data_IF_500569846107
#
_entry.id   IF_500569846107
#
_cell.length_a   1.000
_cell.length_b   1.000
_cell.length_c   1.000
_cell.angle_alpha   90.00
_cell.angle_beta   90.00
_cell.angle_gamma   90.00
#
_symmetry.space_group_name_H-M   'P 1'
#
loop_
_entity.id
_entity.type
_entity.pdbx_description
1 polymer ?
#
# COMPACT_ATOMS: atom_id res chain seq x y z
N UNK A 1 21.91 -34.95 50.90
CA UNK A 1 21.60 -33.77 51.38
C UNK A 1 21.89 -32.80 50.99
N UNK A 2 21.10 -31.59 50.28
CA UNK A 2 21.16 -30.00 49.61
C UNK A 2 22.59 -29.54 50.22
N UNK A 3 22.99 -28.27 49.25
CA UNK A 3 23.42 -27.16 49.60
C UNK A 3 25.12 -26.99 50.38
N UNK A 4 25.75 -26.27 50.07
CA UNK A 4 26.17 -25.48 49.03
C UNK A 4 27.34 -24.21 48.85
N UNK A 5 27.95 -23.91 48.02
CA UNK A 5 28.10 -22.31 48.22
C UNK A 5 29.87 -22.44 48.05
N UNK A 6 30.02 -21.93 47.03
CA UNK A 6 31.24 -20.43 46.78
C UNK A 6 32.81 -20.96 47.03
N UNK A 7 33.71 -20.29 46.22
CA UNK A 7 34.04 -19.38 44.90
C UNK A 7 35.75 -20.12 44.39
N UNK A 8 35.84 -19.74 43.38
CA UNK A 8 36.60 -18.49 42.78
C UNK A 8 37.42 -18.70 41.18
N UNK A 9 37.32 -18.12 40.38
CA UNK A 9 37.98 -18.53 39.46
C UNK A 9 39.57 -17.32 39.50
N UNK A 10 40.33 -18.12 38.90
CA UNK A 10 41.13 -16.73 37.79
C UNK A 10 41.19 -17.49 35.99
N UNK A 11 40.75 -16.46 35.28
CA UNK A 11 41.52 -15.71 34.31
C UNK A 11 42.53 -16.94 33.36
N UNK A 12 41.68 -17.43 31.76
CA UNK A 12 42.67 -18.20 31.05
C UNK A 12 42.16 -17.11 29.83
N UNK A 13 42.95 -15.98 29.45
CA UNK A 13 42.70 -15.20 28.37
C UNK A 13 42.84 -16.00 26.64
N UNK A 14 41.58 -16.02 26.38
CA UNK A 14 41.19 -16.51 24.97
C UNK A 14 41.30 -15.08 23.60
N UNK A 15 41.78 -15.24 22.89
CA UNK A 15 41.47 -13.99 21.94
C UNK A 15 40.36 -13.87 21.28
N UNK A 16 39.74 -12.55 21.26
CA UNK A 16 38.95 -12.24 20.76
C UNK A 16 38.92 -12.74 19.17
N UNK A 17 38.10 -13.53 18.82
CA UNK A 17 37.47 -13.73 17.25
C UNK A 17 36.22 -12.62 16.88
N UNK A 18 36.83 -11.83 16.65
CA UNK A 18 36.33 -10.35 16.08
C UNK A 18 35.77 -11.40 14.33
N UNK A 19 34.53 -10.65 13.87
CA UNK A 19 34.32 -10.37 12.50
C UNK A 19 33.79 -11.99 11.33
N UNK A 20 32.39 -11.96 11.64
CA UNK A 20 31.87 -12.75 10.41
C UNK A 20 30.26 -13.10 10.62
N UNK A 21 30.01 -11.99 10.90
CA UNK A 21 27.72 -11.74 11.07
C UNK A 21 27.82 -11.72 9.30
N UNK A 22 27.40 -12.96 8.94
CA UNK A 22 26.84 -12.76 7.35
C UNK A 22 25.53 -12.30 7.78
N UNK A 23 25.52 -10.80 7.06
CA UNK A 23 24.81 -9.68 7.02
C UNK A 23 24.16 -10.55 5.58
N UNK A 24 23.22 -11.48 5.81
CA UNK A 24 22.08 -11.92 4.52
C UNK A 24 21.62 -10.49 3.90
N UNK A 25 22.28 -10.10 3.07
CA UNK A 25 21.63 -8.73 2.08
C UNK A 25 20.17 -9.08 1.61
N UNK A 26 19.35 -9.33 2.49
CA UNK A 26 17.55 -9.67 1.80
C UNK A 26 17.76 -9.60 0.22
N UNK A 27 17.67 -9.83 -0.48
CA UNK A 27 17.49 -9.72 -1.95
C UNK A 27 16.36 -9.04 -2.08
N UNK A 28 16.46 -7.91 -2.51
CA UNK A 28 15.15 -7.05 -2.89
C UNK A 28 14.07 -7.74 -3.80
N UNK A 29 12.85 -7.86 -3.11
CA UNK A 29 12.21 -9.16 -3.80
C UNK A 29 12.25 -8.57 -5.21
N UNK A 30 12.32 -10.02 -5.82
CA UNK A 30 12.65 -9.86 -7.14
C UNK A 30 11.04 -8.77 -7.95
N UNK A 31 12.33 -8.47 -9.34
CA UNK A 31 11.34 -7.81 -10.18
C UNK A 31 10.13 -8.12 -10.13
N UNK A 32 9.14 -7.18 -10.12
CA UNK A 32 7.41 -7.63 -10.34
C UNK A 32 7.44 -7.29 -11.95
N UNK A 33 7.34 -8.46 -12.73
CA UNK A 33 7.31 -7.82 -14.07
C UNK A 33 6.17 -7.44 -14.45
N UNK A 34 6.31 -6.20 -14.77
CA UNK A 34 4.68 -5.10 -14.70
C UNK A 34 5.00 -4.61 -16.03
N UNK A 35 5.41 -5.56 -17.27
CA UNK A 35 5.67 -5.25 -18.39
C UNK A 35 5.08 -4.46 -18.92
N UNK A 36 3.35 -4.30 -19.01
CA UNK A 36 2.89 -4.08 -20.20
C UNK A 36 2.32 -2.13 -19.53
N UNK A 37 2.79 -1.84 -18.27
CA UNK A 37 1.76 -0.32 -17.60
C UNK A 37 3.10 0.56 -17.67
N UNK A 38 2.99 1.90 -17.95
CA UNK A 38 3.68 3.37 -17.86
C UNK A 38 3.81 3.50 -16.64
N UNK A 39 3.02 2.98 -15.47
CA UNK A 39 2.98 3.51 -14.06
C UNK A 39 4.28 2.77 -13.47
N UNK A 40 4.82 4.08 -12.74
CA UNK A 40 5.62 3.35 -11.71
C UNK A 40 5.39 3.13 -10.47
N UNK A 41 5.87 1.92 -9.81
CA UNK A 41 5.03 1.39 -8.81
C UNK A 41 6.24 1.25 -7.73
N UNK A 42 6.02 1.18 -6.66
CA UNK A 42 7.33 1.31 -5.79
C UNK A 42 6.55 0.45 -4.22
N UNK A 43 7.49 -0.32 -3.62
CA UNK A 43 7.06 -1.23 -3.00
C UNK A 43 7.63 -1.21 -1.23
N UNK A 44 6.67 -0.63 -0.94
CA UNK A 44 8.05 -0.57 0.53
C UNK A 44 8.74 -1.56 1.31
N UNK A 45 10.11 -2.02 1.46
CA UNK A 45 10.54 -2.95 1.51
C UNK A 45 10.57 -3.93 3.10
N UNK A 46 9.39 -3.06 3.64
CA UNK A 46 8.49 -4.11 4.89
C UNK A 46 7.64 -4.87 4.41
N UNK A 47 7.36 -5.19 3.33
CA UNK A 47 6.20 -5.80 2.82
C UNK A 47 7.21 -7.07 2.07
N UNK A 48 6.79 -8.24 3.15
CA UNK A 48 7.74 -9.25 2.92
C UNK A 48 6.99 -9.95 1.34
N UNK A 49 5.69 -10.01 1.14
CA UNK A 49 4.58 -10.59 0.30
C UNK A 49 3.67 -9.77 0.08
N UNK A 50 3.34 -9.98 -1.11
CA UNK A 50 2.23 -8.61 -1.42
C UNK A 50 0.79 -9.22 -2.09
N UNK A 51 -0.16 -8.65 -1.07
CA UNK A 51 -1.52 -9.92 -0.91
C UNK A 51 -2.31 -10.18 -2.58
N UNK A 52 -2.52 -11.02 -2.98
CA UNK A 52 -3.69 -10.93 -4.69
C UNK A 52 -4.45 -10.09 -5.05
N UNK A 53 -5.02 -9.43 -3.74
CA UNK A 53 -5.93 -8.06 -4.06
C UNK A 53 -5.35 -7.13 -4.11
N UNK A 54 -4.67 -6.69 -3.40
CA UNK A 54 -3.84 -5.85 -3.68
C UNK A 54 -3.17 -5.72 -4.91
N UNK A 55 -2.16 -6.50 -5.89
CA UNK A 55 -2.18 -6.68 -6.83
C UNK A 55 -3.03 -6.50 -7.94
N UNK A 56 -3.94 -6.98 -7.71
CA UNK A 56 -5.33 -7.06 -8.90
C UNK A 56 -5.74 -5.61 -8.76
N UNK A 57 -5.76 -4.64 -7.48
CA UNK A 57 -5.77 -3.49 -7.42
C UNK A 57 -4.63 -2.41 -8.33
N UNK A 58 -3.82 -2.35 -7.67
CA UNK A 58 -2.26 -1.94 -8.35
C UNK A 58 -2.13 -2.23 -9.98
N UNK A 59 -2.51 -3.40 -10.19
CA UNK A 59 -2.70 -3.62 -12.00
C UNK A 59 -4.03 -2.42 -12.64
N UNK A 60 -5.09 -2.98 -12.04
CA UNK A 60 -6.41 -2.21 -12.45
C UNK A 60 -5.94 -0.71 -12.30
N UNK A 61 -5.88 -0.18 -11.64
CA UNK A 61 -5.07 1.43 -11.21
C UNK A 61 -4.34 1.45 -12.72
N UNK A 62 -3.12 0.80 -12.61
CA UNK A 62 -2.09 1.15 -14.04
C UNK A 62 -2.73 1.22 -14.73
N UNK A 63 -3.89 0.46 -14.99
CA UNK A 63 -4.67 0.96 -16.24
C UNK A 63 -5.09 2.06 -16.92
N UNK A 64 -5.44 3.30 -15.29
CA UNK A 64 -5.68 4.81 -15.62
C UNK A 64 -4.90 4.99 -16.32
N UNK A 65 -4.98 6.00 -17.69
CA UNK A 65 -3.96 6.67 -18.22
C UNK A 65 -2.95 7.14 -17.55
N UNK A 66 -3.72 8.89 -16.74
CA UNK A 66 -2.89 9.54 -16.08
C UNK A 66 -2.00 8.71 -14.78
N UNK A 67 -2.68 7.48 -14.28
CA UNK A 67 -1.81 7.15 -13.15
C UNK A 67 -1.10 6.53 -13.54
N UNK A 68 0.38 7.38 -12.81
CA UNK A 68 2.14 7.30 -12.90
C UNK A 68 2.75 7.12 -12.12
N UNK A 69 2.29 7.08 -11.08
CA UNK A 69 2.41 6.81 -10.00
C UNK A 69 1.97 5.97 -8.44
N UNK A 70 2.39 4.97 -8.39
CA UNK A 70 1.74 3.42 -7.54
C UNK A 70 2.61 3.39 -6.57
N UNK A 71 2.70 3.45 -5.32
CA UNK A 71 3.16 3.47 -4.19
C UNK A 71 2.47 2.85 -2.64
N UNK A 72 2.62 1.42 -2.28
CA UNK A 72 2.54 0.49 -1.36
C UNK A 72 3.51 0.22 -0.44
N UNK A 73 2.74 0.79 0.65
CA UNK A 73 3.44 0.76 1.83
C UNK A 73 2.53 -0.47 3.22
N UNK A 74 3.15 -0.90 3.83
CA UNK A 74 2.14 -1.96 5.33
C UNK A 74 0.93 -0.74 5.16
N UNK A 75 -0.21 -1.41 4.88
CA UNK A 75 -1.67 -0.60 5.30
C UNK A 75 -2.19 0.52 4.21
N UNK A 76 -1.35 0.55 3.61
CA UNK A 76 -1.52 1.93 2.37
C UNK A 76 -1.17 1.18 1.19
N UNK A 77 -1.91 1.89 0.18
CA UNK A 77 -1.46 2.14 -1.18
C UNK A 77 -2.10 3.57 -2.08
N UNK A 78 -1.41 3.86 -2.42
CA UNK A 78 -1.84 5.32 -2.85
C UNK A 78 -1.24 5.20 -4.55
N UNK A 79 -2.22 5.89 -5.44
CA UNK A 79 -2.02 6.01 -7.10
C UNK A 79 -2.30 7.38 -7.04
N UNK A 80 -1.27 7.78 -8.26
CA UNK A 80 -1.61 9.23 -8.79
C UNK A 80 -1.38 9.36 -9.77
N UNK A 81 -1.69 10.29 -10.79
CA UNK A 81 -0.69 10.90 -11.86
C UNK A 81 0.43 11.81 -11.51
N UNK A 82 0.38 12.45 -10.23
CA UNK A 82 1.56 13.18 -9.75
C UNK A 82 2.26 12.70 -7.93
N UNK A 83 3.45 12.96 -8.09
CA UNK A 83 4.12 12.53 -6.42
C UNK A 83 4.60 14.03 -6.59
N UNK A 84 4.83 14.06 -4.91
CA UNK A 84 5.24 15.40 -4.26
C UNK A 84 6.74 15.68 -4.36
N UNK A 85 7.24 16.74 -4.76
CA UNK A 85 8.37 17.28 -4.74
C UNK A 85 9.34 16.71 -3.32
N UNK A 86 10.84 16.99 -3.47
CA UNK A 86 11.59 16.41 -2.28
C UNK A 86 12.11 15.07 -1.99
N UNK A 87 13.20 14.57 -0.99
CA UNK A 87 13.30 13.18 -0.85
C UNK A 87 12.52 12.33 -0.93
N UNK A 88 11.45 12.73 0.30
CA UNK A 88 10.57 11.50 -0.21
C UNK A 88 9.62 11.89 -1.01
N UNK A 89 9.59 11.27 -2.11
CA UNK A 89 8.06 11.46 -3.03
C UNK A 89 7.22 10.38 -2.72
N UNK A 90 5.46 11.22 -2.70
CA UNK A 90 4.74 10.32 -2.34
C UNK A 90 3.50 10.96 -3.36
N UNK A 91 2.72 9.64 -3.56
CA UNK A 91 1.60 10.04 -4.94
C UNK A 91 0.75 11.14 -4.32
N UNK A 92 0.06 12.19 -5.02
CA UNK A 92 -0.64 13.22 -4.67
C UNK A 92 -2.36 13.02 -4.74
N UNK A 93 -3.33 12.92 -3.46
CA UNK A 93 -4.48 12.22 -3.60
C UNK A 93 -4.86 13.36 -2.62
N UNK A 94 -4.69 14.09 -1.91
CA UNK A 94 -5.55 15.44 -1.19
C UNK A 94 -6.43 16.11 -2.41
N UNK A 95 -7.92 15.96 -1.56
CA UNK A 95 -9.22 16.53 -2.13
C UNK A 95 -9.27 17.99 -2.63
N UNK A 96 -9.53 18.47 -3.71
CA UNK A 96 -8.92 19.61 -3.59
C UNK A 96 -7.30 19.99 -4.48
N UNK A 97 -6.92 19.18 -5.20
CA UNK A 97 -5.65 19.67 -5.71
C UNK A 97 -5.99 19.94 -7.58
N UNK A 98 -5.30 20.90 -7.60
CA UNK A 98 -5.92 21.44 -9.33
C UNK A 98 -5.62 20.59 -10.11
N UNK A 99 -4.68 19.96 -10.15
CA UNK A 99 -4.39 18.84 -11.32
C UNK A 99 -3.98 17.69 -11.24
N UNK A 100 -3.98 16.77 -9.93
CA UNK A 100 -4.19 15.86 -9.49
C UNK A 100 -4.80 15.02 -9.73
N UNK A 101 -4.78 13.61 -10.37
CA UNK A 101 -5.43 12.24 -10.48
C UNK A 101 -5.12 11.57 -9.91
N UNK A 102 -6.40 11.14 -8.03
CA UNK A 102 -5.30 10.20 -7.27
C UNK A 102 -6.01 9.26 -6.08
N UNK A 103 -5.64 8.87 -5.72
CA UNK A 103 -6.34 8.19 -4.99
C UNK A 103 -5.53 7.14 -3.75
N UNK A 104 -5.85 7.53 -2.80
CA UNK A 104 -4.97 6.46 -1.45
C UNK A 104 -6.26 5.79 -0.57
N UNK A 105 -5.64 4.58 -0.69
CA UNK A 105 -6.41 3.95 0.01
C UNK A 105 -5.68 3.11 1.39
N UNK A 106 -6.68 2.63 2.44
CA UNK A 106 -6.23 1.85 3.64
C UNK A 106 -6.82 0.62 3.28
N UNK A 107 -6.05 -0.41 3.61
CA UNK A 107 -5.73 -2.06 3.26
C UNK A 107 -6.26 -2.68 4.68
N UNK A 108 -7.47 -2.57 5.14
CA UNK A 108 -8.18 -3.96 5.83
C UNK A 108 -8.40 -5.42 5.25
N UNK A 109 -6.75 -5.49 5.17
CA UNK A 109 -6.63 -7.15 4.83
C UNK A 109 -7.29 -8.61 5.88
N UNK A 110 -7.16 -8.28 7.07
CA UNK A 110 -8.22 -8.66 7.64
C UNK A 110 -9.12 -9.41 7.78
N UNK A 111 -10.12 -7.63 8.04
CA UNK A 111 -11.38 -8.10 7.61
C UNK A 111 -12.00 -7.60 6.57
N UNK A 112 -11.08 -8.26 5.15
CA UNK A 112 -11.56 -7.88 3.76
C UNK A 112 -11.87 -6.42 3.35
N UNK A 113 -11.70 -5.07 3.58
CA UNK A 113 -12.34 -4.16 3.05
C UNK A 113 -10.68 -3.07 3.18
N UNK A 114 -11.69 -2.80 1.85
CA UNK A 114 -10.77 -1.66 1.29
C UNK A 114 -10.85 -0.25 1.28
N UNK A 115 -10.52 0.43 2.25
CA UNK A 115 -11.18 2.13 2.22
C UNK A 115 -10.29 2.82 1.64
N UNK A 116 -11.82 3.68 1.14
CA UNK A 116 -11.31 5.47 0.44
C UNK A 116 -10.84 6.06 1.18
N UNK A 117 -9.55 6.23 1.83
CA UNK A 117 -9.45 7.11 2.56
C UNK A 117 -9.22 8.46 2.21
N UNK A 118 -8.56 8.51 0.84
CA UNK A 118 -8.71 10.51 -0.19
C UNK A 118 -8.35 9.95 -1.49
N UNK A 119 -8.95 11.03 -1.79
CA UNK A 119 -9.22 11.08 -3.60
C UNK A 119 -9.59 12.29 -4.35
N UNK A 120 -8.78 12.56 -4.92
CA UNK A 120 -8.72 13.85 -5.68
C UNK A 120 -8.98 13.31 -7.35
N UNK A 121 -9.80 14.62 -8.13
CA UNK A 121 -9.47 13.83 -8.94
C UNK A 121 -9.97 15.81 -10.40
N UNK A 122 -8.92 16.49 -10.41
CA UNK A 122 -9.02 16.90 -11.29
C UNK A 122 -9.50 17.39 -12.34
N UNK A 123 -9.66 16.24 -13.20
CA UNK A 123 -10.54 16.25 -14.63
C UNK A 123 -11.78 15.15 -14.01
N UNK A 124 -13.12 15.83 -14.61
CA UNK A 124 -14.06 15.05 -14.52
C UNK A 124 -14.18 13.57 -15.53
N UNK A 125 -14.77 12.58 -14.08
CA UNK A 125 -14.86 11.06 -14.91
C UNK A 125 -14.09 10.27 -14.52
N UNK A 126 -12.97 10.86 -13.90
CA UNK A 126 -11.53 10.08 -13.30
C UNK A 126 -11.66 9.59 -11.89
N UNK A 127 -12.23 10.14 -11.12
CA UNK A 127 -12.88 9.95 -9.98
C UNK A 127 -13.57 8.31 -9.92
N UNK A 128 -14.38 8.13 -10.56
CA UNK A 128 -15.48 6.61 -11.01
C UNK A 128 -14.56 5.53 -11.53
N UNK A 129 -13.57 6.39 -12.51
CA UNK A 129 -12.85 5.21 -13.04
C UNK A 129 -12.01 4.59 -11.78
N UNK A 130 -11.45 5.26 -11.03
CA UNK A 130 -10.16 4.78 -9.67
C UNK A 130 -11.27 4.09 -8.75
N UNK A 131 -12.86 4.75 -8.82
CA UNK A 131 -13.32 3.69 -7.82
C UNK A 131 -13.87 2.43 -8.41
N UNK A 132 -13.85 2.28 -9.92
CA UNK A 132 -14.02 1.05 -10.83
C UNK A 132 -12.97 0.55 -10.38
N UNK A 133 -11.60 0.78 -10.89
CA UNK A 133 -10.77 0.01 -10.82
C UNK A 133 -10.13 -0.47 -9.48
N UNK A 134 -10.67 0.47 -8.24
CA UNK A 134 -10.33 -0.45 -6.88
C UNK A 134 -11.27 -1.77 -6.27
N UNK A 135 -12.27 -1.45 -6.89
CA UNK A 135 -13.72 -2.37 -6.78
C UNK A 135 -13.75 -3.46 -7.96
N UNK A 136 -13.02 -3.44 -8.97
CA UNK A 136 -13.02 -4.27 -10.12
C UNK A 136 -12.38 -5.28 -9.64
N UNK A 137 -12.37 -6.50 -9.80
CA UNK A 137 -11.81 -8.07 -9.79
C UNK A 137 -11.91 -8.33 -7.82
N UNK A 138 -12.49 -7.50 -7.31
CA UNK A 138 -12.45 -7.46 -5.76
C UNK A 138 -13.42 -9.31 -5.92
N UNK A 139 -12.75 -9.83 -4.92
CA UNK A 139 -13.66 -11.35 -4.18
C UNK A 139 -14.71 -10.69 -3.38
N UNK A 140 -15.78 -11.78 -3.83
CA UNK A 140 -17.00 -11.60 -3.53
C UNK A 140 -16.99 -11.49 -2.02
N UNK A 141 -16.45 -11.55 -1.32
CA UNK A 141 -16.63 -11.70 0.34
C UNK A 141 -15.53 -9.87 0.90
N UNK A 142 -15.37 -9.07 0.23
CA UNK A 142 -14.51 -8.25 0.07
C UNK A 142 -15.08 -6.71 -0.23
N UNK A 143 -15.27 -5.74 0.41
CA UNK A 143 -16.04 -4.95 0.06
C UNK A 143 -15.02 -3.09 0.18
N UNK A 144 -15.66 -2.28 -1.05
CA UNK A 144 -14.87 -1.28 -0.92
C UNK A 144 -15.89 -0.32 0.29
N UNK A 145 -15.04 0.83 0.91
CA UNK A 145 -15.46 1.05 2.23
C UNK A 145 -15.49 2.65 2.13
N UNK A 146 -16.45 3.50 2.38
CA UNK A 146 -16.61 4.93 2.91
C UNK A 146 -16.51 5.50 4.02
N UNK A 147 -15.67 5.94 4.80
CA UNK A 147 -16.23 6.19 6.76
C UNK A 147 -16.71 7.15 6.21
N UNK A 148 -15.91 8.35 5.60
CA UNK A 148 -16.96 9.55 5.67
C UNK A 148 -16.90 10.24 3.85
N UNK A 149 -18.03 10.44 3.60
CA UNK A 149 -18.41 11.62 2.32
C UNK A 149 -18.56 12.67 2.57
N UNK A 150 -17.78 13.35 1.35
CA UNK A 150 -17.67 15.30 1.54
C UNK A 150 -17.82 15.06 0.55
N UNK A 151 -18.25 14.51 -0.84
CA UNK A 151 -18.11 14.95 -2.19
C UNK A 151 -19.40 15.24 -2.71
N UNK A 152 -20.40 15.51 -2.05
CA UNK A 152 -21.84 16.15 -2.72
C UNK A 152 -22.74 14.88 -3.62
N UNK A 153 -22.38 13.72 -2.76
CA UNK A 153 -23.25 12.47 -3.73
C UNK A 153 -22.25 11.66 -4.67
N UNK A 154 -21.31 11.96 -4.94
CA UNK A 154 -20.54 11.61 -5.79
C UNK A 154 -20.95 9.66 -5.56
N UNK A 155 -20.47 9.52 -3.55
CA UNK A 155 -20.13 8.22 -3.39
C UNK A 155 -21.47 7.69 -3.46
N UNK A 156 -22.72 8.31 -3.52
CA UNK A 156 -23.97 7.71 -3.77
C UNK A 156 -24.17 7.12 -4.74
N UNK A 157 -23.47 8.02 -6.06
CA UNK A 157 -23.83 7.34 -7.33
C UNK A 157 -22.95 6.41 -7.84
N UNK A 158 -21.70 6.44 -6.67
CA UNK A 158 -20.93 4.82 -7.08
C UNK A 158 -21.54 3.73 -6.04
N UNK A 159 -22.34 3.68 -4.96
CA UNK A 159 -23.26 2.71 -4.45
C UNK A 159 -24.05 2.17 -5.03
N UNK A 160 -24.88 3.21 -6.11
CA UNK A 160 -25.80 2.71 -7.38
C UNK A 160 -25.05 1.12 -8.52
N UNK A 161 -23.82 1.87 -8.21
CA UNK A 161 -22.86 1.04 -9.09
C UNK A 161 -22.31 -0.30 -8.96
N UNK A 162 -21.86 -0.12 -7.16
CA UNK A 162 -20.94 -1.33 -7.20
C UNK A 162 -21.80 -1.99 -5.74
N UNK A 163 -22.70 -2.96 -5.83
CA UNK A 163 -23.11 -3.45 -4.30
C UNK A 163 -22.09 -3.96 -3.65
N UNK A 164 -20.74 -4.13 -3.29
CA UNK A 164 -19.93 -4.36 -3.03
C UNK A 164 -19.03 -2.73 -2.08
N UNK A 165 -19.82 -1.57 -2.61
CA UNK A 165 -19.09 -0.50 -2.00
C UNK A 165 -20.14 0.47 -0.70
N UNK A 166 -19.87 -0.25 0.46
CA UNK A 166 -20.31 0.47 1.94
C UNK A 166 -19.84 1.78 2.27
N UNK A 167 -21.23 2.60 2.71
CA UNK A 167 -20.73 3.68 3.29
C UNK A 167 -21.13 4.34 4.39
N UNK A 168 -20.50 4.54 5.45
CA UNK A 168 -20.82 4.36 6.57
C UNK A 168 -21.37 6.53 7.07
#
# INVERSE_FOLDING_TARGET
MRQDFITLCPFILLPFAAGGGITMKSKPMEDFEMAEHKAKITISRKIKRLHPVVKNIVNNLATIEPIRFIKISPDFLQASSEETKGRIKTPITKPGHPTAIGVALILDLDYKDIQFFEMNSATKGYGGKMVEAVLKDLPKAWNGVVVMDWSDGFWDKMKIKHNNLVIF
#
